data_IF_756195713736
#
_entry.id   IF_756195713736
#
_cell.length_a   1.000
_cell.length_b   1.000
_cell.length_c   1.000
_cell.angle_alpha   90.00
_cell.angle_beta   90.00
_cell.angle_gamma   90.00
#
_symmetry.space_group_name_H-M   'P 1'
#
loop_
_entity.id
_entity.type
_entity.pdbx_description
1 polymer ?
#
# COMPACT_ATOMS: atom_id res chain seq x y z
N UNK A 1 28.38 -43.54 -29.02
CA UNK A 1 29.67 -42.32 -28.86
C UNK A 1 29.27 -40.65 -27.91
N UNK A 2 29.85 -40.90 -27.02
CA UNK A 2 29.86 -39.52 -26.19
C UNK A 2 30.14 -38.68 -26.06
N UNK A 3 30.16 -37.32 -26.83
CA UNK A 3 31.03 -36.15 -26.55
C UNK A 3 30.49 -35.62 -25.17
N UNK A 4 31.87 -36.04 -24.33
CA UNK A 4 31.95 -34.85 -23.41
C UNK A 4 33.27 -33.78 -23.28
N UNK A 5 32.86 -32.53 -22.72
CA UNK A 5 33.65 -31.49 -23.50
C UNK A 5 34.59 -31.52 -21.65
N UNK A 6 35.45 -30.94 -21.78
CA UNK A 6 36.78 -31.20 -20.42
C UNK A 6 36.44 -29.91 -19.55
N UNK A 7 37.06 -30.97 -17.99
CA UNK A 7 37.69 -30.65 -17.20
C UNK A 7 37.82 -29.72 -16.72
N UNK A 8 37.00 -28.62 -15.96
CA UNK A 8 36.97 -27.52 -15.09
C UNK A 8 37.18 -27.98 -13.71
N UNK A 9 39.09 -27.80 -13.26
CA UNK A 9 38.89 -27.82 -11.93
C UNK A 9 38.80 -26.31 -11.23
N UNK A 10 38.18 -26.48 -9.91
CA UNK A 10 38.32 -25.18 -8.96
C UNK A 10 39.36 -25.27 -8.12
N UNK A 11 40.28 -24.30 -8.31
CA UNK A 11 41.24 -23.76 -7.61
C UNK A 11 41.16 -22.61 -6.73
N UNK A 12 40.44 -23.02 -5.20
CA UNK A 12 40.44 -22.15 -4.44
C UNK A 12 40.76 -22.42 -3.43
N UNK A 13 42.48 -21.85 -3.31
CA UNK A 13 43.69 -22.35 -1.70
C UNK A 13 43.02 -21.19 -1.17
N UNK A 14 42.93 -21.50 0.05
CA UNK A 14 42.56 -20.64 1.49
C UNK A 14 43.98 -20.04 1.24
N UNK A 15 43.49 -18.72 1.55
CA UNK A 15 44.31 -17.60 2.15
C UNK A 15 43.32 -17.04 3.79
N UNK A 16 43.88 -17.69 4.84
CA UNK A 16 43.78 -17.48 6.16
C UNK A 16 44.42 -15.16 6.07
N UNK A 17 43.20 -14.53 6.20
CA UNK A 17 44.22 -13.28 6.39
C UNK A 17 44.38 -12.99 8.13
N UNK A 18 45.82 -12.80 8.12
CA UNK A 18 46.16 -12.43 9.78
C UNK A 18 45.07 -11.23 10.55
N UNK A 19 44.21 -11.26 11.52
CA UNK A 19 44.09 -10.42 12.34
C UNK A 19 45.49 -9.16 12.84
N UNK A 20 45.23 -8.23 12.26
CA UNK A 20 46.31 -6.96 13.09
C UNK A 20 45.45 -6.95 14.43
N UNK A 21 46.53 -7.04 15.73
CA UNK A 21 45.72 -6.65 16.84
C UNK A 21 46.06 -5.23 17.39
N UNK A 22 45.38 -5.39 18.45
CA UNK A 22 44.67 -3.88 18.63
C UNK A 22 46.21 -3.57 19.87
N UNK A 23 46.05 -2.09 19.58
CA UNK A 23 47.52 -1.48 20.77
C UNK A 23 46.05 -0.95 21.60
N UNK A 24 46.05 -1.12 23.15
CA UNK A 24 45.59 -0.07 24.01
C UNK A 24 45.67 0.98 24.14
N UNK A 25 45.31 1.69 25.01
CA UNK A 25 45.48 3.22 25.49
C UNK A 25 44.82 4.02 24.81
N UNK A 26 44.36 5.17 25.07
CA UNK A 26 43.63 5.97 26.40
C UNK A 26 43.14 7.13 26.07
N UNK A 27 41.69 7.41 26.64
CA UNK A 27 41.13 8.49 26.98
C UNK A 27 40.23 8.66 27.28
N UNK A 28 39.53 8.72 28.94
CA UNK A 28 38.53 8.72 29.21
C UNK A 28 37.95 10.39 29.18
N UNK A 29 37.23 10.48 28.29
CA UNK A 29 36.52 11.56 28.19
C UNK A 29 35.40 11.46 28.52
N UNK A 30 35.72 12.32 30.26
CA UNK A 30 34.52 12.97 31.14
C UNK A 30 33.30 13.52 30.28
N UNK A 31 32.40 13.08 30.32
CA UNK A 31 31.05 13.88 29.80
C UNK A 31 30.57 14.49 31.05
N UNK A 32 30.48 15.89 31.17
CA UNK A 32 30.03 17.14 32.09
C UNK A 32 28.41 16.45 32.25
N UNK A 33 27.49 15.73 33.45
CA UNK A 33 25.97 15.58 33.19
C UNK A 33 25.19 16.73 32.91
N UNK A 34 24.13 16.47 31.98
CA UNK A 34 23.57 17.75 31.75
C UNK A 34 22.68 18.80 32.91
N UNK A 35 23.33 19.96 32.54
CA UNK A 35 22.57 21.02 33.33
C UNK A 35 20.94 21.03 33.99
N UNK A 36 20.72 20.89 34.99
CA UNK A 36 19.04 20.98 35.31
C UNK A 36 18.72 22.59 35.01
N UNK A 37 17.83 22.43 34.15
CA UNK A 37 17.89 23.92 33.54
C UNK A 37 15.94 23.67 34.30
N UNK A 38 16.14 24.71 35.77
CA UNK A 38 14.58 24.93 36.65
C UNK A 38 14.00 25.53 35.57
N UNK A 39 12.90 25.48 34.81
CA UNK A 39 11.99 26.84 34.70
C UNK A 39 10.55 26.62 35.22
N UNK A 40 10.40 26.92 36.35
CA UNK A 40 9.77 27.58 36.91
C UNK A 40 8.53 28.16 35.68
N UNK A 41 7.37 27.67 35.43
CA UNK A 41 6.24 28.44 35.02
C UNK A 41 5.16 28.20 35.75
N UNK A 42 4.74 28.75 36.77
CA UNK A 42 3.74 29.06 37.68
C UNK A 42 2.40 29.20 36.37
N UNK A 43 1.19 28.30 36.38
CA UNK A 43 0.16 29.10 35.94
C UNK A 43 -0.73 27.75 37.03
N UNK A 44 -1.82 28.99 37.49
CA UNK A 44 -2.71 28.34 38.26
C UNK A 44 -3.68 27.37 37.65
N UNK A 45 -4.06 26.73 38.00
CA UNK A 45 -5.40 26.02 38.12
C UNK A 45 -5.87 24.94 39.20
N UNK A 46 -6.00 25.36 40.87
CA UNK A 46 -6.11 24.77 41.64
C UNK A 46 -7.53 25.13 42.01
N UNK A 47 -8.89 24.11 41.92
CA UNK A 47 -9.74 24.31 42.63
C UNK A 47 -10.71 24.13 42.32
N UNK A 48 -11.53 22.86 42.69
CA UNK A 48 -13.44 23.05 42.37
C UNK A 48 -13.73 22.27 41.49
N UNK A 49 -13.99 20.84 41.42
CA UNK A 49 -14.58 20.13 42.79
C UNK A 49 -14.99 18.59 42.90
N UNK A 50 -13.82 18.07 43.72
CA UNK A 50 -13.70 16.85 43.82
C UNK A 50 -15.00 16.04 43.96
N UNK A 51 -15.48 14.99 43.44
CA UNK A 51 -16.58 14.04 43.55
C UNK A 51 -16.65 12.64 42.14
N UNK A 52 -15.80 11.69 42.99
CA UNK A 52 -15.80 10.54 42.39
C UNK A 52 -16.84 9.53 43.29
N UNK A 53 -17.95 8.78 43.03
CA UNK A 53 -17.48 7.75 42.61
C UNK A 53 -18.09 7.10 41.27
N UNK A 54 -16.98 6.26 40.70
CA UNK A 54 -17.19 5.22 40.15
C UNK A 54 -18.97 4.59 39.46
N UNK A 55 -18.59 4.69 38.29
CA UNK A 55 -19.33 3.34 37.65
C UNK A 55 -19.47 3.51 35.86
N UNK A 56 -18.64 3.07 35.45
CA UNK A 56 -18.93 2.41 33.71
C UNK A 56 -19.16 3.73 32.61
N UNK A 57 -18.54 4.48 32.57
CA UNK A 57 -18.98 5.66 31.19
C UNK A 57 -17.51 6.23 30.43
N UNK A 58 -16.40 5.85 31.39
CA UNK A 58 -15.52 7.14 30.23
C UNK A 58 -14.51 6.99 29.24
N UNK A 59 -14.39 5.55 28.64
CA UNK A 59 -13.50 5.27 27.64
C UNK A 59 -14.27 6.14 26.03
N UNK A 60 -15.22 6.61 26.13
CA UNK A 60 -16.00 6.66 24.95
C UNK A 60 -15.60 8.55 24.53
N UNK A 61 -15.33 9.41 24.94
CA UNK A 61 -15.28 10.60 24.77
C UNK A 61 -14.54 11.15 24.13
N UNK A 62 -13.39 10.84 23.96
CA UNK A 62 -11.90 11.72 23.75
C UNK A 62 -12.33 11.64 21.99
N UNK A 63 -12.19 10.89 21.15
CA UNK A 63 -12.59 10.72 19.71
C UNK A 63 -13.24 11.55 18.62
N UNK A 64 -14.27 11.97 19.45
CA UNK A 64 -15.35 12.57 18.38
C UNK A 64 -15.08 14.25 18.16
N UNK A 65 -13.82 15.07 18.75
CA UNK A 65 -13.37 16.47 18.30
C UNK A 65 -12.71 16.84 17.28
N UNK A 66 -12.17 15.66 16.57
CA UNK A 66 -11.15 15.76 15.35
C UNK A 66 -12.07 15.57 14.24
N UNK A 67 -13.05 14.98 14.35
CA UNK A 67 -13.93 15.34 12.95
C UNK A 67 -14.83 16.22 12.15
N UNK A 68 -15.14 17.41 13.40
CA UNK A 68 -15.85 18.41 13.43
C UNK A 68 -15.11 19.65 12.69
N UNK A 69 -14.34 19.73 12.64
CA UNK A 69 -13.03 21.28 12.04
C UNK A 69 -12.72 21.27 10.80
N UNK A 70 -13.05 19.76 10.14
CA UNK A 70 -12.45 19.68 8.90
C UNK A 70 -13.34 20.26 7.42
N UNK A 71 -14.96 20.00 7.52
CA UNK A 71 -15.67 20.43 6.74
C UNK A 71 -16.35 21.75 6.49
N UNK A 72 -15.82 22.41 7.41
CA UNK A 72 -15.60 24.09 7.35
C UNK A 72 -14.61 24.55 6.19
N UNK A 73 -13.30 24.44 6.42
CA UNK A 73 -12.09 24.71 5.41
C UNK A 73 -12.54 24.01 4.14
N UNK A 74 -12.88 23.01 3.78
CA UNK A 74 -13.27 22.57 2.25
C UNK A 74 -14.65 23.73 1.34
N UNK A 75 -15.45 23.49 2.40
CA UNK A 75 -16.62 24.62 2.03
C UNK A 75 -16.00 25.80 1.62
N UNK A 76 -15.82 26.46 2.43
CA UNK A 76 -14.64 27.95 2.80
C UNK A 76 -13.79 27.85 1.05
N UNK A 77 -13.25 26.95 0.99
CA UNK A 77 -12.59 26.58 0.03
C UNK A 77 -13.48 26.98 -1.66
N UNK A 78 -14.13 25.79 -1.29
CA UNK A 78 -15.06 26.02 -2.59
C UNK A 78 -16.06 26.78 -3.56
N UNK A 79 -16.28 28.05 -1.89
CA UNK A 79 -17.03 28.79 -1.95
C UNK A 79 -15.79 29.86 -2.30
N UNK A 80 -14.69 30.33 -2.33
CA UNK A 80 -13.65 31.10 -2.52
C UNK A 80 -13.37 30.90 -4.24
N UNK A 81 -13.77 29.75 -4.42
CA UNK A 81 -13.35 28.84 -5.76
C UNK A 81 -14.09 29.51 -6.89
N UNK A 82 -15.61 29.06 -6.06
CA UNK A 82 -16.71 29.71 -6.77
C UNK A 82 -17.19 31.44 -7.67
N UNK A 83 -16.63 32.10 -6.25
CA UNK A 83 -16.43 33.58 -6.30
C UNK A 83 -14.88 33.76 -7.55
N UNK A 84 -14.42 33.07 -8.01
CA UNK A 84 -13.08 33.23 -8.66
C UNK A 84 -11.81 33.28 -8.16
N UNK A 85 -12.21 33.15 -7.00
CA UNK A 85 -10.67 33.55 -6.12
C UNK A 85 -9.75 32.16 -6.09
N UNK A 86 -9.09 31.53 -7.07
CA UNK A 86 -8.72 30.90 -6.71
C UNK A 86 -7.62 30.12 -5.91
N UNK A 87 -6.64 31.22 -5.96
CA UNK A 87 -5.30 31.51 -5.48
C UNK A 87 -5.62 31.09 -3.86
N UNK A 88 -6.56 31.73 -3.70
CA UNK A 88 -7.06 31.52 -1.70
C UNK A 88 -7.73 29.83 -1.07
N UNK A 89 -8.40 29.57 -2.33
CA UNK A 89 -9.06 27.93 -2.44
C UNK A 89 -7.81 27.26 -2.37
N UNK A 90 -7.21 27.19 -4.02
CA UNK A 90 -5.77 26.54 -4.13
C UNK A 90 -5.18 26.57 -2.33
N UNK A 91 -4.88 27.46 -1.59
CA UNK A 91 -4.08 27.45 -0.57
C UNK A 91 -4.81 26.65 0.86
N UNK A 92 -6.22 26.74 0.80
CA UNK A 92 -6.64 26.04 1.87
C UNK A 92 -6.69 24.67 1.36
N UNK A 93 -6.88 24.35 0.39
CA UNK A 93 -6.91 23.16 -0.64
C UNK A 93 -5.80 22.27 0.10
N UNK A 94 -4.59 22.97 0.03
CA UNK A 94 -3.38 22.47 -0.31
C UNK A 94 -3.21 22.18 1.34
N UNK A 95 -2.99 23.40 2.36
CA UNK A 95 -3.15 22.88 3.96
C UNK A 95 -3.56 21.92 4.48
N UNK A 96 -4.73 21.80 3.87
CA UNK A 96 -5.89 20.38 4.15
C UNK A 96 -5.11 19.18 3.98
N UNK A 97 -4.81 18.97 2.53
CA UNK A 97 -4.24 17.81 2.24
C UNK A 97 -2.88 17.60 2.88
N UNK A 98 -1.87 18.49 3.08
CA UNK A 98 -0.77 18.49 3.45
C UNK A 98 -1.00 17.86 5.48
N UNK A 99 -1.97 18.04 5.76
CA UNK A 99 -1.96 17.82 7.23
C UNK A 99 -2.78 16.24 7.40
N UNK A 100 -3.48 16.41 6.29
CA UNK A 100 -4.53 15.20 6.34
C UNK A 100 -4.03 13.75 5.72
N UNK A 101 -4.61 12.79 6.82
CA UNK A 101 -3.97 11.52 6.65
C UNK A 101 -4.36 10.88 5.85
N UNK A 102 -5.87 11.06 5.01
CA UNK A 102 -7.18 10.85 3.93
C UNK A 102 -7.19 11.82 3.20
N UNK A 103 -6.82 12.65 2.21
CA UNK A 103 -7.06 13.45 1.81
C UNK A 103 -8.11 13.92 0.68
N UNK A 104 -9.30 14.61 0.88
CA UNK A 104 -10.33 14.47 -0.34
C UNK A 104 -10.22 14.66 -1.39
N UNK A 105 -11.21 13.92 -2.30
CA UNK A 105 -10.83 13.07 -3.95
C UNK A 105 -11.22 14.95 -4.21
N UNK A 106 -11.70 15.25 -4.11
CA UNK A 106 -12.61 16.47 -4.56
C UNK A 106 -11.64 17.31 -4.37
N UNK A 107 -10.87 18.09 -3.04
CA UNK A 107 -9.81 18.72 -2.61
C UNK A 107 -8.64 18.72 -3.68
N UNK A 108 -8.17 17.65 -4.23
CA UNK A 108 -7.45 16.86 -5.16
C UNK A 108 -7.27 17.10 -6.60
N UNK A 109 -8.82 16.90 -6.69
CA UNK A 109 -9.44 17.09 -8.52
C UNK A 109 -9.32 18.78 -8.59
N UNK A 110 -9.49 19.42 -7.40
CA UNK A 110 -9.69 21.28 -7.48
C UNK A 110 -7.99 21.69 -7.54
N UNK A 111 -6.95 20.87 -7.17
CA UNK A 111 -5.73 21.58 -7.29
C UNK A 111 -5.22 20.68 -8.65
N UNK A 112 -5.08 19.45 -9.16
CA UNK A 112 -4.91 18.87 -10.17
C UNK A 112 -5.44 20.01 -11.29
N UNK A 113 -6.91 20.38 -11.63
CA UNK A 113 -7.32 21.65 -12.35
C UNK A 113 -6.70 22.72 -12.47
N UNK A 114 -6.12 22.98 -11.25
CA UNK A 114 -5.78 24.09 -11.08
C UNK A 114 -4.29 24.07 -11.44
N UNK A 115 -3.64 23.05 -11.17
CA UNK A 115 -1.79 22.83 -11.67
C UNK A 115 -1.80 22.77 -13.50
N UNK A 116 -2.64 21.67 -14.11
CA UNK A 116 -3.29 21.43 -14.86
C UNK A 116 -3.61 23.45 -16.17
N UNK A 117 -4.56 24.12 -15.55
CA UNK A 117 -4.37 25.16 -16.13
C UNK A 117 -3.67 26.10 -16.10
N UNK A 118 -2.72 25.90 -15.78
CA UNK A 118 -1.32 26.74 -15.29
C UNK A 118 0.20 25.98 -16.34
N UNK A 119 -0.16 24.78 -16.39
CA UNK A 119 1.14 23.80 -17.25
C UNK A 119 1.88 23.18 -16.29
N UNK A 120 1.64 23.73 -14.81
CA UNK A 120 2.59 23.15 -13.80
C UNK A 120 2.47 21.38 -13.58
N UNK A 121 3.05 20.61 -14.69
CA UNK A 121 2.93 19.03 -14.43
C UNK A 121 3.62 18.95 -13.58
N UNK A 122 4.36 19.37 -12.92
CA UNK A 122 5.90 18.94 -11.68
C UNK A 122 4.82 18.91 -10.65
N UNK A 123 3.81 20.23 -10.02
CA UNK A 123 3.09 19.67 -9.11
C UNK A 123 1.60 18.55 -8.83
N UNK A 124 1.23 18.75 -10.32
CA UNK A 124 0.22 17.88 -10.73
C UNK A 124 0.54 16.53 -10.37
N UNK A 125 1.98 16.08 -10.48
CA UNK A 125 2.71 14.70 -10.49
C UNK A 125 2.76 14.67 -8.78
N UNK A 126 3.19 15.60 -8.69
CA UNK A 126 3.86 15.28 -7.07
C UNK A 126 2.25 15.23 -5.98
N UNK A 127 1.03 15.66 -6.25
CA UNK A 127 -0.10 15.35 -5.77
C UNK A 127 -0.46 14.33 -6.15
N UNK A 128 -0.47 13.52 -7.42
CA UNK A 128 -0.66 12.16 -7.63
C UNK A 128 0.02 11.18 -6.60
N UNK A 129 1.30 11.29 -6.72
CA UNK A 129 2.01 10.75 -5.40
C UNK A 129 1.64 10.67 -4.26
N UNK A 130 1.19 11.76 -3.71
CA UNK A 130 0.82 11.94 -2.45
C UNK A 130 -0.46 11.31 -2.21
N UNK A 131 -1.38 11.14 -3.24
CA UNK A 131 -2.46 10.82 -3.38
C UNK A 131 -2.28 9.32 -3.15
N UNK A 132 -1.76 8.30 -3.77
CA UNK A 132 -0.79 6.77 -4.16
C UNK A 132 -0.89 6.64 -3.16
N UNK A 133 0.60 7.23 -2.16
CA UNK A 133 0.76 7.41 -1.13
C UNK A 133 -0.04 7.12 0.72
N UNK A 134 -0.69 7.88 0.02
CA UNK A 134 -2.19 8.29 1.07
C UNK A 134 -3.34 6.94 0.83
N UNK A 135 -3.43 6.26 -0.38
CA UNK A 135 -4.33 5.44 -0.95
C UNK A 135 -5.70 6.27 -1.15
N UNK A 136 -6.00 7.64 -1.24
CA UNK A 136 -7.14 8.63 -1.77
C UNK A 136 -8.34 7.71 -2.47
N UNK A 137 -9.40 7.49 -2.06
CA UNK A 137 -10.54 6.77 -2.49
C UNK A 137 -10.94 8.57 -4.21
N UNK A 138 -10.89 7.77 -4.99
CA UNK A 138 -11.52 8.56 -6.41
C UNK A 138 -12.56 7.63 -6.91
N UNK A 139 -13.49 6.84 -6.17
CA UNK A 139 -14.48 5.92 -6.64
C UNK A 139 -15.78 6.86 -6.79
N UNK A 140 -15.47 8.20 -6.03
CA UNK A 140 -16.86 9.12 -5.62
C UNK A 140 -16.63 10.53 -6.37
N UNK A 141 -15.69 10.77 -7.10
CA UNK A 141 -14.84 11.79 -7.49
C UNK A 141 -13.76 11.22 -8.70
N UNK A 142 -13.95 11.09 -9.45
CA UNK A 142 -13.40 10.78 -10.35
C UNK A 142 -11.92 11.74 -11.01
N UNK A 143 -10.80 11.30 -11.03
CA UNK A 143 -9.78 12.18 -11.35
C UNK A 143 -10.34 12.70 -13.35
N UNK A 144 -10.73 14.07 -13.23
CA UNK A 144 -11.53 14.71 -14.19
C UNK A 144 -10.29 14.77 -15.90
N UNK A 145 -9.52 14.76 -15.64
CA UNK A 145 -7.89 14.39 -16.52
C UNK A 145 -7.89 12.59 -16.78
N UNK A 146 -8.26 11.89 -18.12
CA UNK A 146 -7.96 10.40 -18.44
C UNK A 146 -6.47 10.12 -18.24
N UNK A 147 -5.77 11.48 -18.54
CA UNK A 147 -4.08 11.34 -18.88
C UNK A 147 -3.57 11.30 -17.42
N UNK A 148 -4.38 12.07 -16.28
CA UNK A 148 -3.42 11.79 -15.01
C UNK A 148 -3.96 10.54 -13.94
N UNK A 149 -5.49 10.16 -14.74
CA UNK A 149 -6.15 8.91 -14.06
C UNK A 149 -5.16 7.79 -14.27
N UNK A 150 -4.56 7.75 -15.54
CA UNK A 150 -3.63 6.78 -15.54
C UNK A 150 -2.55 6.81 -15.14
N UNK A 151 -1.95 7.98 -14.55
CA UNK A 151 -0.51 8.08 -13.86
C UNK A 151 -0.98 8.23 -12.45
N UNK A 152 -2.18 7.81 -11.93
CA UNK A 152 -2.11 7.86 -10.87
C UNK A 152 -2.66 6.23 -10.39
N UNK A 153 -3.17 5.42 -11.16
CA UNK A 153 -2.91 4.12 -11.09
C UNK A 153 -1.50 3.31 -11.13
N UNK A 154 -0.87 3.94 -12.02
CA UNK A 154 1.31 3.46 -12.07
C UNK A 154 1.64 3.58 -10.68
N UNK A 155 1.35 5.62 -10.21
CA UNK A 155 1.85 5.33 -9.14
C UNK A 155 1.17 4.44 -7.86
N UNK A 156 0.61 4.20 -7.59
CA UNK A 156 -0.67 3.11 -6.63
C UNK A 156 0.24 2.21 -7.11
N UNK A 157 0.22 1.34 -8.22
CA UNK A 157 1.30 -0.25 -8.42
C UNK A 157 2.70 0.08 -7.72
N UNK A 158 3.10 1.50 -8.11
CA UNK A 158 4.63 1.61 -7.62
C UNK A 158 4.88 1.85 -6.55
N UNK A 159 3.81 2.09 -5.38
CA UNK A 159 4.02 2.51 -4.05
C UNK A 159 3.51 1.42 -3.43
N UNK A 160 2.15 0.34 -3.57
CA UNK A 160 2.35 -0.98 -3.37
C UNK A 160 3.42 -1.64 -3.60
N UNK A 161 4.14 -1.33 -4.63
CA UNK A 161 5.15 -2.55 -4.58
C UNK A 161 6.30 -2.40 -3.92
N UNK A 162 6.79 -0.56 -3.75
CA UNK A 162 7.46 -0.43 -2.68
C UNK A 162 7.37 -0.76 -1.76
N UNK A 163 5.71 -0.85 -0.81
CA UNK A 163 5.29 -0.85 0.49
C UNK A 163 5.80 -2.87 0.71
N UNK A 164 5.30 -3.20 -0.11
CA UNK A 164 5.58 -5.05 -0.34
C UNK A 164 7.24 -5.21 -0.12
N UNK A 165 7.89 -4.61 -0.97
CA UNK A 165 9.48 -4.67 -0.75
C UNK A 165 9.95 -4.57 0.60
N UNK A 166 9.29 -3.33 1.25
CA UNK A 166 9.83 -2.60 2.34
C UNK A 166 9.60 -3.48 3.68
N UNK A 167 8.29 -4.42 3.19
CA UNK A 167 7.50 -5.52 4.07
C UNK A 167 8.52 -6.76 4.08
N UNK A 168 8.77 -7.28 2.97
CA UNK A 168 9.80 -8.26 2.73
C UNK A 168 10.98 -8.17 2.75
N UNK A 169 11.47 -6.81 3.24
CA UNK A 169 13.16 -6.17 3.46
C UNK A 169 13.13 -6.72 5.40
N UNK A 170 11.62 -5.90 5.73
CA UNK A 170 11.43 -6.14 7.40
C UNK A 170 11.45 -7.49 7.89
N UNK A 171 10.86 -8.37 6.88
CA UNK A 171 10.63 -9.87 7.42
C UNK A 171 12.34 -10.81 7.40
N UNK A 172 13.17 -10.13 6.91
CA UNK A 172 14.44 -10.83 6.15
C UNK A 172 14.39 -11.45 5.26
N UNK A 173 13.47 -11.64 4.26
CA UNK A 173 13.02 -12.59 3.29
C UNK A 173 13.62 -12.24 1.99
N UNK A 174 14.50 -10.96 1.64
CA UNK A 174 15.00 -10.48 0.69
C UNK A 174 16.14 -9.62 1.17
N UNK A 175 17.54 -10.40 0.70
CA UNK A 175 18.65 -9.70 0.88
C UNK A 175 19.03 -8.33 -0.79
N UNK A 176 18.47 -9.08 -1.55
CA UNK A 176 18.76 -8.05 -3.15
C UNK A 176 17.28 -7.70 -3.56
N UNK A 177 17.81 -6.65 -4.47
CA UNK A 177 16.39 -6.11 -5.36
C UNK A 177 16.48 -6.81 -6.75
N UNK A 178 16.97 -7.88 -6.74
CA UNK A 178 16.62 -8.24 -8.00
C UNK A 178 16.06 -10.35 -7.18
N UNK A 179 16.13 -10.08 -5.93
CA UNK A 179 15.79 -11.36 -5.58
C UNK A 179 13.70 -11.16 -5.17
N UNK A 180 13.48 -10.13 -5.16
CA UNK A 180 12.33 -9.42 -5.67
C UNK A 180 11.47 -9.73 -6.20
N UNK A 181 11.90 -9.33 -7.89
CA UNK A 181 11.85 -9.82 -9.76
C UNK A 181 11.59 -11.64 -9.14
N UNK A 182 11.91 -12.06 -8.15
CA UNK A 182 12.14 -13.62 -8.04
C UNK A 182 11.14 -14.25 -7.43
N UNK A 183 10.35 -13.09 -6.33
CA UNK A 183 9.27 -13.50 -5.49
C UNK A 183 8.13 -13.83 -5.75
N UNK A 184 7.74 -15.06 -6.03
CA UNK A 184 6.26 -15.02 -6.67
C UNK A 184 4.92 -14.93 -6.84
N UNK A 185 5.31 -13.80 -5.54
CA UNK A 185 4.12 -13.16 -5.37
C UNK A 185 3.87 -11.51 -6.73
N UNK A 186 5.44 -11.15 -6.74
CA UNK A 186 5.56 -9.76 -7.62
C UNK A 186 5.31 -9.26 -8.59
N UNK A 187 4.31 -9.95 -9.39
CA UNK A 187 4.01 -10.04 -11.01
C UNK A 187 2.44 -9.94 -10.95
N UNK A 188 1.68 -9.85 -10.38
CA UNK A 188 0.35 -9.83 -10.41
C UNK A 188 -0.21 -8.25 -10.96
N UNK A 189 -0.67 -8.50 -12.30
CA UNK A 189 -1.41 -7.42 -12.69
C UNK A 189 -2.50 -7.56 -13.37
N UNK A 190 -3.46 -8.63 -13.18
CA UNK A 190 -4.82 -9.47 -13.90
C UNK A 190 -6.10 -8.72 -12.56
N UNK A 191 -5.47 -8.09 -11.89
CA UNK A 191 -6.83 -7.50 -10.95
C UNK A 191 -7.89 -6.29 -11.56
N UNK A 192 -7.75 -6.14 -12.87
CA UNK A 192 -8.57 -5.59 -13.34
C UNK A 192 -9.05 -5.90 -14.76
N UNK A 193 -8.75 -6.96 -14.99
CA UNK A 193 -8.39 -7.83 -16.30
C UNK A 193 -9.51 -9.03 -16.40
N UNK A 194 -9.78 -9.38 -17.57
CA UNK A 194 -11.06 -9.95 -17.83
C UNK A 194 -10.63 -11.82 -17.95
N UNK A 195 -11.73 -12.46 -18.09
CA UNK A 195 -11.22 -13.97 -18.25
C UNK A 195 -10.42 -14.26 -19.35
N UNK A 196 -10.64 -13.37 -20.19
CA UNK A 196 -9.71 -13.32 -21.54
C UNK A 196 -8.44 -13.35 -21.56
N UNK A 197 -8.21 -12.56 -20.35
CA UNK A 197 -6.51 -11.74 -20.30
C UNK A 197 -6.22 -13.16 -19.56
N UNK A 198 -7.08 -13.60 -18.11
CA UNK A 198 -6.71 -15.03 -17.59
C UNK A 198 -5.86 -16.01 -18.23
N UNK A 199 -6.92 -16.59 -19.53
CA UNK A 199 -6.50 -17.42 -20.46
C UNK A 199 -5.66 -17.14 -21.03
N UNK A 200 -5.23 -16.00 -21.17
CA UNK A 200 -3.46 -15.52 -21.84
C UNK A 200 -2.52 -15.44 -20.95
N UNK A 201 -3.13 -15.38 -19.98
CA UNK A 201 -1.23 -14.56 -18.93
C UNK A 201 -0.77 -16.04 -18.09
N UNK A 202 0.46 -15.62 -18.72
CA UNK A 202 1.61 -16.81 -17.74
C UNK A 202 1.19 -16.97 -16.40
N UNK A 203 1.74 -18.16 -15.98
CA UNK A 203 1.30 -18.92 -14.67
C UNK A 203 1.64 -18.12 -13.36
N UNK A 204 2.98 -17.27 -13.78
CA UNK A 204 3.50 -16.36 -12.71
C UNK A 204 2.64 -14.98 -12.20
N UNK A 205 2.40 -14.42 -13.61
CA UNK A 205 1.08 -13.40 -13.30
C UNK A 205 -0.31 -13.85 -12.87
N UNK A 206 -0.71 -14.61 -13.32
CA UNK A 206 -1.55 -15.70 -12.11
C UNK A 206 -1.74 -15.89 -10.84
N UNK A 207 -0.68 -16.48 -10.50
CA UNK A 207 0.10 -16.53 -9.30
C UNK A 207 -0.37 -15.33 -8.32
N UNK A 208 0.61 -14.22 -8.86
CA UNK A 208 1.21 -13.29 -8.62
C UNK A 208 -0.19 -12.13 -7.96
N UNK A 209 -1.53 -12.43 -9.02
CA UNK A 209 -2.64 -11.65 -8.51
C UNK A 209 -3.37 -12.47 -7.72
N UNK A 210 -3.38 -13.70 -7.82
CA UNK A 210 -4.01 -14.46 -6.66
C UNK A 210 -3.58 -14.46 -5.56
N UNK A 211 -2.13 -13.91 -4.50
CA UNK A 211 -1.29 -13.61 -3.89
C UNK A 211 -1.72 -12.24 -3.62
N UNK A 212 -1.70 -11.12 -4.16
CA UNK A 212 -1.95 -10.04 -4.26
C UNK A 212 -3.40 -9.77 -3.54
N UNK A 213 -4.43 -10.27 -4.10
CA UNK A 213 -5.86 -10.42 -3.59
C UNK A 213 -6.03 -11.12 -2.22
N UNK A 214 -5.16 -11.96 -2.05
CA UNK A 214 -5.07 -12.81 -0.79
C UNK A 214 -4.61 -11.83 0.46
N UNK A 215 -3.53 -11.41 -0.23
CA UNK A 215 -3.00 -10.64 1.09
C UNK A 215 -3.69 -9.53 1.08
N UNK A 216 -4.15 -8.47 0.48
CA UNK A 216 -5.32 -7.56 0.33
C UNK A 216 -6.27 -7.67 1.74
N UNK A 217 -7.09 -9.41 1.49
CA UNK A 217 -7.61 -9.58 2.36
C UNK A 217 -7.22 -10.29 3.81
N UNK A 218 -6.41 -10.79 3.51
CA UNK A 218 -5.25 -10.93 5.28
C UNK A 218 -4.95 -10.16 5.36
N UNK A 219 -4.38 -8.57 5.16
CA UNK A 219 -3.74 -7.74 6.17
C UNK A 219 -5.51 -7.06 6.03
N UNK A 220 -6.33 -7.28 5.55
CA UNK A 220 -8.43 -6.60 5.90
C UNK A 220 -8.18 -7.12 7.15
N UNK A 221 -8.61 -8.78 7.54
CA UNK A 221 -8.90 -9.35 8.40
C UNK A 221 -9.81 -9.60 7.91
N UNK A 222 -10.57 -9.65 7.18
CA UNK A 222 -11.33 -10.77 6.15
C UNK A 222 -11.12 -12.11 6.09
N UNK A 223 -10.23 -12.58 6.28
CA UNK A 223 -10.09 -13.95 6.32
C UNK A 223 -10.95 -14.77 7.52
N UNK A 224 -11.47 -15.75 7.25
CA UNK A 224 -11.69 -16.62 8.52
C UNK A 224 -10.69 -16.67 9.78
N UNK A 225 -10.71 -16.75 10.44
CA UNK A 225 -9.76 -16.76 11.95
C UNK A 225 -9.04 -17.96 11.79
N UNK A 226 -9.98 -19.14 11.14
CA UNK A 226 -8.97 -20.26 11.47
C UNK A 226 -7.75 -20.36 10.35
N UNK A 227 -8.17 -19.81 9.20
CA UNK A 227 -7.07 -18.98 7.98
C UNK A 227 -6.09 -18.02 8.09
N UNK A 228 -6.80 -16.91 9.00
CA UNK A 228 -5.90 -15.40 9.44
C UNK A 228 -4.77 -15.90 10.08
N UNK A 229 -5.56 -16.95 11.67
CA UNK A 229 -3.82 -16.77 12.23
C UNK A 229 -2.89 -17.84 11.98
N UNK A 230 -3.28 -18.92 10.43
CA UNK A 230 -2.36 -19.64 10.41
C UNK A 230 -1.22 -19.02 9.32
N UNK A 231 -1.52 -17.80 8.73
CA UNK A 231 -0.49 -17.18 7.79
C UNK A 231 -0.04 -15.87 8.58
N UNK A 232 1.42 -16.42 8.98
CA UNK A 232 2.46 -15.43 9.53
C UNK A 232 3.28 -14.66 8.59
N UNK A 233 2.90 -15.10 7.16
CA UNK A 233 4.15 -14.20 6.74
C UNK A 233 3.40 -14.17 4.89
N UNK A 234 3.70 -13.99 4.21
CA UNK A 234 3.24 -14.02 2.49
C UNK A 234 3.58 -15.25 2.03
N UNK A 235 4.61 -15.38 2.24
CA UNK A 235 4.67 -17.01 1.34
C UNK A 235 3.74 -17.93 2.26
N UNK A 236 3.29 -17.54 3.46
CA UNK A 236 2.04 -18.77 3.81
C UNK A 236 1.09 -18.26 3.08
N UNK A 237 0.80 -17.39 2.64
CA UNK A 237 -0.42 -17.42 1.66
C UNK A 237 -0.20 -18.08 0.10
N UNK A 238 0.95 -18.79 -0.20
CA UNK A 238 0.92 -19.37 -1.52
C UNK A 238 0.05 -20.40 -1.74
N UNK A 239 0.31 -21.79 -0.86
CA UNK A 239 -0.56 -23.11 -1.20
C UNK A 239 -2.12 -22.23 -1.91
N UNK A 240 -2.78 -21.19 -0.75
CA UNK A 240 -3.66 -20.99 -1.03
C UNK A 240 -4.03 -19.74 -2.14
N UNK A 241 -3.31 -19.45 -2.99
CA UNK A 241 -3.05 -18.33 -4.22
C UNK A 241 -3.08 -19.58 -5.20
N UNK A 242 -1.76 -20.82 -5.31
CA UNK A 242 -2.15 -21.93 -6.26
C UNK A 242 -3.33 -22.43 -6.21
N UNK A 243 -4.05 -22.77 -5.35
CA UNK A 243 -5.50 -23.18 -4.95
C UNK A 243 -6.25 -22.22 -5.58
N UNK A 244 -6.27 -21.21 -5.78
CA UNK A 244 -6.84 -20.52 -6.04
C UNK A 244 -7.06 -20.33 -7.75
N UNK A 245 -5.71 -20.31 -8.00
CA UNK A 245 -5.02 -20.03 -9.71
C UNK A 245 -5.84 -21.18 -10.60
N UNK A 246 -5.77 -22.46 -9.64
CA UNK A 246 -6.95 -23.68 -9.79
C UNK A 246 -8.23 -23.81 -10.19
N UNK A 247 -8.57 -23.23 -9.45
CA UNK A 247 -10.41 -22.32 -9.27
C UNK A 247 -10.59 -22.01 -10.66
N UNK A 248 -9.44 -20.85 -10.83
CA UNK A 248 -10.13 -19.80 -11.53
C UNK A 248 -9.82 -20.22 -13.15
N UNK A 249 -8.75 -21.07 -13.29
CA UNK A 249 -8.51 -21.50 -14.69
C UNK A 249 -9.47 -22.38 -14.99
N UNK A 250 -10.17 -23.25 -13.83
CA UNK A 250 -11.27 -24.42 -13.82
C UNK A 250 -12.45 -23.41 -14.21
N UNK A 251 -13.07 -22.00 -13.82
CA UNK A 251 -13.77 -21.80 -13.89
C UNK A 251 -13.76 -20.96 -15.05
N UNK A 252 -12.87 -20.65 -15.84
CA UNK A 252 -12.30 -19.95 -16.90
C UNK A 252 -11.56 -20.72 -18.52
N UNK A 253 -12.08 -21.97 -18.00
CA UNK A 253 -11.70 -22.84 -19.45
C UNK A 253 -11.54 -22.71 -20.60
N UNK A 254 -11.01 -22.59 -21.76
CA UNK A 254 -10.56 -21.42 -23.26
C UNK A 254 -11.92 -22.53 -24.00
N UNK A 255 -13.16 -22.08 -24.26
CA UNK A 255 -14.02 -22.59 -25.54
C UNK A 255 -13.37 -23.00 -26.90
N UNK A 256 -13.51 -24.15 -28.00
CA UNK A 256 -12.87 -24.10 -28.93
C UNK A 256 -12.89 -23.06 -30.01
N UNK A 257 -14.78 -22.21 -29.90
CA UNK A 257 -14.87 -21.36 -30.56
C UNK A 257 -14.97 -19.80 -30.19
N UNK A 258 -13.43 -19.14 -30.95
CA UNK A 258 -13.28 -17.86 -30.23
C UNK A 258 -14.34 -17.05 -30.43
N UNK A 259 -15.59 -16.73 -30.88
CA UNK A 259 -16.63 -16.03 -30.99
C UNK A 259 -17.55 -16.51 -29.51
N UNK A 260 -17.67 -17.55 -29.19
CA UNK A 260 -18.34 -17.90 -28.18
C UNK A 260 -17.54 -17.96 -27.09
N UNK A 261 -16.33 -18.09 -27.14
CA UNK A 261 -15.35 -17.49 -25.69
C UNK A 261 -15.21 -16.50 -25.55
N UNK A 262 -15.22 -15.22 -26.27
CA UNK A 262 -15.40 -13.75 -26.24
C UNK A 262 -16.56 -13.42 -25.22
N UNK A 263 -17.82 -14.36 -26.37
CA UNK A 263 -19.10 -13.82 -25.54
C UNK A 263 -19.31 -14.05 -24.37
N UNK A 264 -18.83 -15.13 -23.56
CA UNK A 264 -18.79 -16.06 -22.47
C UNK A 264 -18.03 -15.08 -21.29
N UNK A 265 -16.66 -14.78 -21.86
CA UNK A 265 -15.85 -14.31 -20.85
C UNK A 265 -14.93 -12.73 -20.91
N UNK A 266 -15.49 -12.57 -21.92
CA UNK A 266 -15.29 -10.92 -22.49
C UNK A 266 -15.52 -9.88 -21.62
N UNK A 267 -16.68 -9.93 -20.61
CA UNK A 267 -16.94 -9.00 -19.56
C UNK A 267 -17.03 -9.61 -18.15
N UNK A 268 -16.71 -10.88 -17.93
CA UNK A 268 -15.98 -11.77 -16.66
C UNK A 268 -14.72 -11.31 -16.64
N UNK A 269 -14.59 -10.13 -14.95
CA UNK A 269 -14.26 -9.56 -14.50
C UNK A 269 -13.35 -10.62 -13.42
N UNK A 270 -11.31 -11.00 -13.69
CA UNK A 270 -10.78 -11.92 -12.85
C UNK A 270 -11.03 -11.76 -11.15
N UNK A 271 -10.96 -10.85 -10.88
CA UNK A 271 -11.43 -10.19 -9.28
C UNK A 271 -12.74 -10.70 -8.72
N UNK A 272 -13.84 -10.73 -9.32
CA UNK A 272 -15.38 -11.25 -9.16
C UNK A 272 -14.82 -13.12 -9.55
N UNK A 273 -14.38 -13.48 -9.50
CA UNK A 273 -13.92 -15.44 -10.54
C UNK A 273 -13.14 -15.27 -8.84
N UNK A 274 -12.18 -14.75 -8.60
CA UNK A 274 -11.34 -14.75 -7.35
C UNK A 274 -12.18 -14.63 -6.22
N UNK A 275 -13.32 -13.73 -6.08
CA UNK A 275 -13.55 -13.12 -5.03
C UNK A 275 -14.86 -15.08 -4.59
N UNK A 276 -15.23 -14.92 -5.64
CA UNK A 276 -16.77 -16.15 -5.66
C UNK A 276 -15.75 -17.18 -5.03
N UNK A 277 -14.83 -17.61 -5.58
CA UNK A 277 -13.56 -18.81 -5.37
C UNK A 277 -13.23 -18.83 -3.70
N UNK A 278 -13.33 -17.52 -3.35
CA UNK A 278 -13.10 -17.73 -1.84
C UNK A 278 -13.95 -17.85 -0.97
N UNK A 279 -15.11 -17.25 -1.70
CA UNK A 279 -16.67 -17.42 -0.81
C UNK A 279 -16.86 -19.22 -1.08
N UNK A 280 -16.61 -19.70 -1.81
CA UNK A 280 -17.08 -21.20 -2.00
C UNK A 280 -16.61 -22.24 -1.32
N UNK A 281 -14.71 -21.74 -1.23
CA UNK A 281 -14.05 -22.18 0.01
C UNK A 281 -14.23 -21.39 1.42
N UNK A 282 -15.39 -21.00 1.65
CA UNK A 282 -15.58 -20.46 2.95
C UNK A 282 -13.97 -19.93 3.52
N UNK A 283 -13.54 -18.73 2.78
CA UNK A 283 -12.35 -18.08 3.26
C UNK A 283 -12.38 -17.03 4.09
N UNK A 284 -13.56 -16.36 3.14
CA UNK A 284 -14.30 -14.93 3.88
C UNK A 284 -14.94 -14.99 4.93
N UNK A 285 -14.58 -13.40 5.98
CA UNK A 285 -15.87 -13.47 6.75
C UNK A 285 -16.89 -12.93 6.03
N UNK A 286 -18.43 -13.55 5.96
CA UNK A 286 -19.59 -12.79 5.48
C UNK A 286 -20.13 -11.80 6.24
#
# INVERSE_FOLDING_TARGET
>A
MSHRPPNYKPHYKGQARPTPGLPGQSSQQDFPPPAKRSFAILYVIAGLILGPPLLCGGCCGVLSLVSLVTTNEEERADKLWAEGKKEAAVEIYRSEIEVATFPSAHAINQLLAYYEAQGDRKESLRLLRLAAERDTDFSRDPIRSPELAVIFQQEQEQFKLKTAVAMARAQGTVRRRDDLAKLWYGHGSLHQKTALDWQQASVDDKLGTCADLLALTWMQKDLMPSIQEKIRSVNDLRPYAEELVAYVDQATVRLPDEAANRAKFGDMQVMMIVARGMEEKNWRIE
#
